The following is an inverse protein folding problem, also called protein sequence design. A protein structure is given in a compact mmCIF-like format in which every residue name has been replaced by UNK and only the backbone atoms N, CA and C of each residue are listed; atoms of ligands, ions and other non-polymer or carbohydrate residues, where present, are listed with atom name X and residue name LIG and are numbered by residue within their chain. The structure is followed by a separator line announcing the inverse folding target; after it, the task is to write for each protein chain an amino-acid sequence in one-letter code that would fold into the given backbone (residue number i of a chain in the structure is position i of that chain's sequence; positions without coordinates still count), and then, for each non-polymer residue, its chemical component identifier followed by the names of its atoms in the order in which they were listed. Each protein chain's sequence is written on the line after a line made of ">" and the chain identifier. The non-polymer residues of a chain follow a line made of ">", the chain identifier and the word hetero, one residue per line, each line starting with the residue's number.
data_IF_947257086382
#
_entry.id   IF_947257086382
#
_cell.length_a   1.000
_cell.length_b   1.000
_cell.length_c   1.000
_cell.angle_alpha   90.00
_cell.angle_beta   90.00
_cell.angle_gamma   90.00
#
_symmetry.space_group_name_H-M   'P 1'
#
loop_
_entity.id
_entity.type
_entity.pdbx_description
1 polymer ?
#
# COMPACT_ATOMS: atom_id res chain seq x y z
N UNK A 1 -2.51 -31.52 8.29
CA UNK A 1 -3.83 -30.91 8.39
C UNK A 1 -4.55 -31.16 7.27
N UNK A 2 -5.65 -31.95 7.65
CA UNK A 2 -6.68 -32.36 6.21
C UNK A 2 -7.52 -31.13 6.08
N UNK A 3 -8.18 -31.19 4.57
CA UNK A 3 -9.19 -30.00 4.44
C UNK A 3 -10.58 -30.54 5.30
N UNK A 4 -10.85 -31.99 5.81
CA UNK A 4 -11.50 -31.87 6.53
C UNK A 4 -11.71 -31.63 8.04
N UNK A 5 -10.46 -31.43 8.43
CA UNK A 5 -10.21 -31.51 9.64
C UNK A 5 -10.41 -29.91 9.68
N UNK A 6 -9.91 -28.93 8.76
CA UNK A 6 -9.75 -27.61 8.80
C UNK A 6 -11.39 -27.58 8.72
N UNK A 7 -12.31 -27.78 7.41
CA UNK A 7 -13.68 -27.25 7.59
C UNK A 7 -14.52 -27.85 8.31
N UNK A 8 -14.16 -28.88 9.81
CA UNK A 8 -14.86 -29.04 10.12
C UNK A 8 -15.15 -27.64 11.39
N UNK A 9 -13.65 -27.56 11.87
CA UNK A 9 -13.03 -26.22 12.46
C UNK A 9 -13.51 -25.24 12.27
N UNK A 10 -13.57 -24.64 11.14
CA UNK A 10 -13.95 -23.85 10.53
C UNK A 10 -16.00 -23.68 10.27
N UNK A 11 -16.60 -24.62 10.26
CA UNK A 11 -18.08 -24.85 10.12
C UNK A 11 -18.23 -24.76 8.59
N UNK A 12 -17.57 -25.17 8.22
CA UNK A 12 -18.02 -24.29 6.23
C UNK A 12 -18.83 -25.76 5.67
N UNK A 13 -20.02 -25.34 6.35
CA UNK A 13 -20.94 -25.96 5.50
C UNK A 13 -21.22 -26.95 4.46
N UNK A 14 -20.40 -25.89 3.36
CA UNK A 14 -20.05 -26.11 1.76
C UNK A 14 -19.30 -27.25 1.72
N UNK A 15 -18.20 -27.36 2.07
CA UNK A 15 -16.89 -28.46 2.44
C UNK A 15 -17.48 -29.71 3.27
N UNK A 16 -17.95 -29.61 3.81
CA UNK A 16 -18.82 -30.65 4.65
C UNK A 16 -19.88 -31.47 4.39
N UNK A 17 -20.58 -30.71 3.20
CA UNK A 17 -21.80 -31.33 3.11
C UNK A 17 -21.06 -32.06 0.98
N UNK A 18 -20.15 -31.82 0.62
CA UNK A 18 -19.32 -32.33 -0.25
C UNK A 18 -18.59 -33.85 0.58
N UNK A 19 -18.32 -33.95 1.89
CA UNK A 19 -17.59 -34.69 2.77
C UNK A 19 -18.90 -35.88 2.73
N UNK A 20 -19.90 -35.74 3.11
CA UNK A 20 -21.19 -36.52 3.05
C UNK A 20 -21.30 -37.14 1.69
N UNK A 21 -21.25 -36.84 0.50
CA UNK A 21 -21.52 -37.45 -0.42
C UNK A 21 -19.90 -37.78 -1.75
N UNK A 22 -19.09 -37.48 -1.10
CA UNK A 22 -18.10 -38.14 -1.92
C UNK A 22 -16.56 -37.96 -1.12
N UNK A 23 -15.69 -38.96 -1.95
CA UNK A 23 -14.94 -39.51 -0.41
C UNK A 23 -13.44 -38.02 -0.73
N UNK A 24 -13.53 -37.33 0.29
CA UNK A 24 -12.54 -36.26 0.65
C UNK A 24 -10.92 -36.15 0.39
N UNK A 25 -10.35 -37.89 0.88
CA UNK A 25 -9.54 -38.29 0.34
C UNK A 25 -8.78 -37.96 -1.14
N UNK A 26 -9.60 -38.41 -1.85
CA UNK A 26 -9.49 -38.36 -3.75
C UNK A 26 -9.71 -37.20 -3.61
N UNK A 27 -10.31 -36.39 -3.40
CA UNK A 27 -11.12 -34.65 -4.07
C UNK A 27 -9.27 -33.66 -3.01
N UNK A 28 -8.97 -34.37 -2.19
CA UNK A 28 -7.94 -33.09 -1.24
C UNK A 28 -6.64 -33.66 -2.70
N UNK A 29 -6.09 -34.59 -2.84
CA UNK A 29 -5.53 -34.70 -4.25
C UNK A 29 -5.49 -33.77 -5.28
N UNK A 30 -6.69 -33.15 -5.83
CA UNK A 30 -6.75 -32.24 -6.70
C UNK A 30 -6.88 -30.86 -6.21
N UNK A 31 -7.04 -30.52 -5.30
CA UNK A 31 -6.24 -29.46 -4.76
C UNK A 31 -4.92 -28.91 -4.77
N UNK A 32 -4.28 -27.61 -5.45
CA UNK A 32 -3.23 -26.90 -5.45
C UNK A 32 -3.06 -27.30 -4.60
N UNK A 33 -1.38 -27.43 -4.23
CA UNK A 33 -0.57 -27.29 -3.08
C UNK A 33 -1.15 -25.77 -1.89
N UNK A 34 -0.86 -25.02 -2.85
CA UNK A 34 -1.40 -23.73 -2.36
C UNK A 34 -2.39 -23.12 -1.59
N UNK A 35 -3.67 -23.60 -2.85
CA UNK A 35 -5.06 -23.33 -1.96
C UNK A 35 -5.03 -24.75 -0.81
N UNK A 36 -4.60 -25.53 -0.76
CA UNK A 36 -4.52 -26.65 0.71
C UNK A 36 -4.35 -26.20 1.65
N UNK A 37 -3.10 -25.75 1.30
CA UNK A 37 -1.97 -24.90 2.37
C UNK A 37 -2.91 -23.78 2.97
N UNK A 38 -3.91 -22.95 2.07
CA UNK A 38 -3.64 -21.62 2.42
C UNK A 38 -5.16 -22.38 3.26
N UNK A 39 -5.82 -23.33 3.11
CA UNK A 39 -7.12 -23.40 2.96
C UNK A 39 -7.19 -24.09 4.76
N UNK A 40 -5.55 -25.18 5.10
CA UNK A 40 -5.47 -25.91 6.17
C UNK A 40 -4.51 -25.17 7.55
N UNK A 41 -4.32 -23.68 6.73
CA UNK A 41 -3.50 -22.97 7.69
C UNK A 41 -4.19 -22.07 8.44
N UNK A 42 -5.33 -21.39 8.52
CA UNK A 42 -6.47 -20.62 9.37
C UNK A 42 -6.77 -21.37 10.58
N UNK A 43 -6.39 -22.48 11.23
CA UNK A 43 -7.49 -23.17 11.81
C UNK A 43 -6.24 -23.41 13.03
N UNK A 44 -5.54 -22.73 13.30
CA UNK A 44 -4.86 -22.70 14.72
C UNK A 44 -4.89 -20.47 15.05
N UNK A 45 -6.41 -19.90 14.36
CA UNK A 45 -6.22 -18.75 14.59
C UNK A 45 -8.16 -18.60 14.56
N UNK A 46 -8.72 -19.75 15.60
CA UNK A 46 -10.41 -19.62 16.17
C UNK A 46 -9.94 -19.25 17.55
N UNK A 47 -8.98 -18.55 18.14
CA UNK A 47 -8.91 -17.77 19.02
C UNK A 47 -8.62 -16.57 18.05
N UNK A 48 -9.60 -15.87 17.66
CA UNK A 48 -8.94 -13.99 17.81
C UNK A 48 -8.09 -13.77 18.81
N UNK A 49 -6.94 -13.59 19.28
CA UNK A 49 -6.23 -12.65 20.10
C UNK A 49 -7.14 -11.34 19.38
N UNK A 50 -8.32 -10.86 20.64
CA UNK A 50 -8.43 -9.41 20.61
C UNK A 50 -6.86 -8.86 21.20
N UNK A 51 -6.25 -9.14 20.45
CA UNK A 51 -5.43 -7.97 20.28
C UNK A 51 -5.86 -6.88 20.89
N UNK A 52 -5.47 -6.81 22.45
CA UNK A 52 -4.97 -5.37 22.62
C UNK A 52 -3.75 -4.97 22.99
N UNK A 53 -3.70 -4.50 21.27
CA UNK A 53 -3.14 -3.83 20.86
C UNK A 53 -3.42 -2.03 21.29
N UNK A 54 -2.52 -2.39 21.95
CA UNK A 54 -2.26 -0.67 23.09
C UNK A 54 -3.06 0.51 21.93
N UNK A 55 -4.28 0.38 22.24
CA UNK A 55 -5.10 1.53 21.53
C UNK A 55 -4.42 3.02 21.34
N UNK A 56 -3.63 3.10 22.65
CA UNK A 56 -2.74 4.33 22.38
C UNK A 56 -1.34 4.68 21.86
N UNK A 57 -0.97 3.22 20.93
CA UNK A 57 0.50 3.20 20.30
C UNK A 57 0.29 3.17 19.07
N UNK A 58 -1.04 2.57 18.99
CA UNK A 58 -1.28 2.92 17.37
C UNK A 58 -2.46 4.08 16.97
N UNK A 59 -2.38 4.67 18.26
CA UNK A 59 -3.15 6.53 18.10
C UNK A 59 -2.16 6.83 17.89
N UNK A 60 -0.60 6.85 18.62
CA UNK A 60 0.21 8.09 18.30
C UNK A 60 1.05 7.70 16.74
N UNK A 61 1.09 6.43 16.36
CA UNK A 61 1.35 6.20 15.14
C UNK A 61 0.80 6.91 13.99
N UNK A 62 -0.71 6.22 14.31
CA UNK A 62 -1.74 7.02 13.25
C UNK A 62 -1.60 8.66 13.13
N UNK A 63 -1.54 9.59 14.09
CA UNK A 63 -0.96 10.79 14.73
C UNK A 63 0.26 10.90 13.84
N UNK A 64 1.14 10.78 14.26
CA UNK A 64 2.60 10.25 13.39
C UNK A 64 2.41 10.62 11.45
N UNK A 65 1.67 9.68 11.57
CA UNK A 65 1.27 9.22 9.39
C UNK A 65 0.33 10.48 9.16
N UNK A 66 -0.28 11.01 9.72
CA UNK A 66 -1.57 12.16 9.67
C UNK A 66 -0.48 13.63 9.40
N UNK A 67 -0.01 13.87 10.24
CA UNK A 67 1.15 15.00 10.30
C UNK A 67 1.86 14.76 8.90
N UNK A 68 2.74 13.76 8.89
CA UNK A 68 3.89 13.70 7.44
C UNK A 68 3.11 13.60 6.53
N UNK A 69 1.74 13.13 6.51
CA UNK A 69 0.99 13.38 5.42
C UNK A 69 0.41 14.97 5.18
N UNK A 70 -0.27 15.73 6.02
CA UNK A 70 -0.67 17.17 5.92
C UNK A 70 1.13 17.74 5.26
N UNK A 71 1.95 17.39 5.93
CA UNK A 71 3.02 17.98 5.58
C UNK A 71 3.49 17.97 3.74
N UNK A 72 3.50 16.67 3.30
CA UNK A 72 3.49 16.80 2.20
C UNK A 72 2.38 16.73 1.22
N UNK A 73 1.19 17.24 1.81
CA UNK A 73 -0.11 17.78 1.14
C UNK A 73 0.77 19.43 0.86
N UNK A 74 0.48 20.01 1.91
CA UNK A 74 1.59 20.96 1.91
C UNK A 74 2.44 21.84 1.08
N UNK A 75 3.07 20.45 0.80
CA UNK A 75 4.55 20.45 -0.59
C UNK A 75 3.87 20.31 -1.91
N UNK A 76 3.23 19.57 -2.03
CA UNK A 76 1.93 18.97 -3.38
C UNK A 76 1.39 20.45 -3.47
N UNK A 77 0.79 20.64 -2.96
CA UNK A 77 -0.05 22.22 -2.89
C UNK A 77 0.73 23.30 -3.48
N UNK A 78 1.93 23.96 -2.40
CA UNK A 78 3.05 24.62 -3.22
C UNK A 78 3.64 24.23 -4.36
N UNK A 79 4.67 23.66 -4.19
CA UNK A 79 5.21 23.09 -5.27
C UNK A 79 4.43 22.36 -6.98
N UNK A 80 3.73 21.47 -6.58
CA UNK A 80 3.21 21.15 -8.05
C UNK A 80 2.11 21.81 -8.30
N UNK A 81 0.93 22.07 -7.76
CA UNK A 81 0.06 22.43 -8.08
C UNK A 81 0.49 23.99 -7.82
N UNK A 82 0.38 25.07 -7.35
CA UNK A 82 0.37 26.43 -7.05
C UNK A 82 1.69 27.10 -8.46
N UNK A 83 3.08 26.34 -8.25
CA UNK A 83 4.30 26.50 -8.99
C UNK A 83 4.07 25.36 -10.21
N UNK A 84 3.22 24.73 -10.49
CA UNK A 84 3.48 24.25 -11.33
C UNK A 84 4.33 22.97 -12.14
N UNK A 85 5.32 22.80 -10.78
CA UNK A 85 6.03 22.12 -11.44
C UNK A 85 5.98 20.51 -10.90
N UNK A 86 6.83 19.75 -12.09
CA UNK A 86 6.78 17.86 -11.77
C UNK A 86 7.94 17.87 -10.91
N UNK A 87 7.38 16.49 -10.04
CA UNK A 87 8.00 15.97 -8.91
C UNK A 87 8.14 14.31 -9.65
N UNK A 88 9.10 13.50 -9.05
CA UNK A 88 8.90 11.96 -8.85
C UNK A 88 8.21 11.75 -7.46
N UNK A 89 7.65 10.72 -7.92
CA UNK A 89 6.72 9.91 -6.92
C UNK A 89 7.99 9.11 -5.38
N UNK A 90 9.16 9.37 -5.97
CA UNK A 90 10.15 8.49 -4.96
C UNK A 90 10.54 9.77 -4.07
N UNK A 91 10.76 11.30 -4.80
CA UNK A 91 11.16 12.15 -3.90
C UNK A 91 9.95 12.76 -2.88
N UNK A 92 8.78 12.53 -3.26
CA UNK A 92 7.65 12.90 -2.05
C UNK A 92 7.94 11.99 -1.59
N UNK A 93 7.80 10.59 -1.32
CA UNK A 93 7.92 9.49 -0.38
C UNK A 93 9.22 9.70 0.34
N UNK A 94 10.19 10.31 -0.24
CA UNK A 94 11.91 10.13 0.49
C UNK A 94 11.44 11.37 1.50
N UNK A 95 10.64 12.82 1.19
CA UNK A 95 10.42 13.41 1.93
C UNK A 95 9.89 13.00 3.11
N UNK A 96 8.65 12.33 2.74
CA UNK A 96 7.72 11.92 3.73
C UNK A 96 8.43 11.17 4.64
N UNK A 97 9.52 10.01 4.36
CA UNK A 97 10.33 9.03 5.30
C UNK A 97 11.04 10.56 6.08
N UNK A 98 11.66 11.26 5.78
CA UNK A 98 12.62 12.17 6.27
C UNK A 98 11.91 12.53 7.06
N UNK A 99 10.69 13.34 7.21
CA UNK A 99 9.88 14.26 8.06
C UNK A 99 9.65 13.09 9.08
N UNK A 100 9.25 11.78 8.80
CA UNK A 100 8.67 11.06 10.07
C UNK A 100 10.15 11.09 10.72
N UNK A 101 11.28 10.18 10.05
CA UNK A 101 12.66 10.01 10.72
C UNK A 101 12.99 11.22 11.71
N UNK A 102 12.83 11.85 11.44
CA UNK A 102 13.01 13.52 12.24
C UNK A 102 12.39 13.84 13.25
N UNK A 103 10.54 13.59 13.45
CA UNK A 103 10.10 14.32 13.73
C UNK A 103 9.36 12.71 15.02
N UNK A 104 9.21 11.85 14.31
CA UNK A 104 8.74 10.56 14.84
C UNK A 104 9.76 9.27 14.59
N UNK A 105 11.04 8.86 15.26
CA UNK A 105 11.99 7.89 14.68
C UNK A 105 11.50 6.50 14.88
N UNK A 106 10.37 6.68 16.31
CA UNK A 106 9.33 5.32 16.81
C UNK A 106 8.86 4.88 15.56
N UNK A 107 8.29 5.93 14.51
CA UNK A 107 7.06 5.12 14.14
C UNK A 107 7.65 5.14 12.34
N UNK A 108 9.14 5.02 12.32
CA UNK A 108 9.78 5.25 11.00
C UNK A 108 9.78 3.44 10.77
N UNK A 109 9.46 4.13 9.22
CA UNK A 109 9.02 2.85 8.39
C UNK A 109 10.22 3.38 7.03
N UNK A 110 11.28 2.26 7.15
CA UNK A 110 12.25 2.21 6.18
C UNK A 110 11.56 1.38 4.67
N UNK A 111 10.56 0.77 4.85
CA UNK A 111 9.85 -0.11 3.78
C UNK A 111 8.52 0.57 3.09
N UNK A 112 8.30 1.89 3.59
CA UNK A 112 6.84 2.78 3.18
C UNK A 112 6.63 2.81 1.80
N UNK A 113 5.59 1.61 1.69
CA UNK A 113 5.43 1.47 -0.07
C UNK A 113 4.90 3.36 -0.64
N UNK A 114 5.71 3.35 -2.01
CA UNK A 114 5.30 4.81 -2.70
C UNK A 114 3.81 4.44 -3.31
N UNK A 115 3.04 3.19 -2.82
CA UNK A 115 1.51 3.18 -3.86
C UNK A 115 1.01 3.35 -3.06
N UNK A 116 1.29 3.79 -1.42
CA UNK A 116 0.34 3.86 -0.43
C UNK A 116 0.19 5.07 -0.32
N UNK A 117 1.50 6.30 -0.46
CA UNK A 117 1.52 7.66 -1.10
C UNK A 117 0.67 8.16 -1.83
N UNK A 118 0.40 7.33 -3.01
CA UNK A 118 -0.05 7.89 -4.59
C UNK A 118 -1.56 7.74 -4.10
N UNK A 119 -2.24 6.84 -3.26
CA UNK A 119 -3.25 6.23 -3.26
C UNK A 119 -3.96 7.82 -2.29
N UNK A 120 -3.45 7.77 -1.08
CA UNK A 120 -3.46 8.61 -0.45
C UNK A 120 -3.59 10.40 -0.59
N UNK A 121 -2.18 10.87 -1.46
CA UNK A 121 -2.79 11.45 -2.62
C UNK A 121 -3.51 12.09 -3.56
N UNK A 122 -4.28 10.86 -4.61
CA UNK A 122 -5.52 10.99 -4.92
C UNK A 122 -6.96 11.18 -4.47
N UNK A 123 -6.71 10.66 -3.45
CA UNK A 123 -7.72 10.74 -2.56
C UNK A 123 -8.11 12.19 -2.04
N UNK A 124 -6.91 12.52 -1.59
CA UNK A 124 -6.99 14.00 -0.94
C UNK A 124 -6.83 14.70 -2.19
N UNK A 125 -6.27 15.32 -3.68
CA UNK A 125 -6.11 15.79 -4.40
C UNK A 125 -7.70 15.92 -5.51
N UNK A 126 -7.84 14.62 -5.56
CA UNK A 126 -8.49 14.27 -7.21
C UNK A 126 -7.88 14.37 -8.35
N UNK A 127 -8.60 15.29 -9.03
CA UNK A 127 -8.39 15.42 -10.52
C UNK A 127 -7.26 16.54 -10.66
N UNK A 128 -7.02 17.25 -9.20
CA UNK A 128 -5.91 18.04 -9.61
C UNK A 128 -4.35 18.07 -9.82
N UNK A 129 -4.11 16.32 -9.16
CA UNK A 129 -2.97 16.20 -9.71
C UNK A 129 -3.00 15.12 -10.44
N UNK A 130 -1.96 14.40 -11.51
CA UNK A 130 -1.74 13.80 -12.69
C UNK A 130 -0.62 12.71 -12.05
N UNK A 131 -0.93 11.44 -12.33
CA UNK A 131 0.64 10.43 -12.45
C UNK A 131 0.60 10.23 -13.85
N UNK A 132 2.06 10.08 -13.77
CA UNK A 132 2.04 9.49 -15.23
C UNK A 132 3.70 8.43 -14.98
N UNK A 133 3.26 7.00 -15.33
CA UNK A 133 4.79 6.23 -15.26
C UNK A 133 5.47 6.24 -16.69
N UNK A 134 6.42 6.96 -17.27
CA UNK A 134 7.17 7.05 -18.40
C UNK A 134 7.86 5.59 -18.82
N UNK A 135 8.22 4.80 -17.31
CA UNK A 135 8.65 3.99 -17.68
C UNK A 135 8.10 3.41 -16.22
N UNK A 136 8.59 1.91 -16.41
CA UNK A 136 8.57 0.56 -15.09
C UNK A 136 9.51 1.68 -13.83
N UNK A 137 10.41 2.19 -14.08
CA UNK A 137 11.05 2.81 -12.98
C UNK A 137 10.87 3.90 -12.36
N UNK A 138 10.31 4.79 -13.17
CA UNK A 138 10.05 6.55 -12.63
C UNK A 138 8.67 7.24 -13.25
N UNK A 139 8.04 7.07 -12.14
CA UNK A 139 6.14 7.66 -11.70
C UNK A 139 6.53 9.27 -11.39
N UNK A 140 6.18 10.19 -12.21
CA UNK A 140 5.71 11.45 -12.31
C UNK A 140 4.44 12.03 -11.48
N UNK A 141 4.63 13.02 -10.86
CA UNK A 141 3.34 13.73 -10.51
C UNK A 141 3.50 15.31 -10.68
N UNK A 142 2.68 16.00 -11.13
CA UNK A 142 2.02 16.78 -11.87
C UNK A 142 0.64 17.44 -11.88
N UNK A 143 0.35 18.88 -11.97
CA UNK A 143 -0.98 19.49 -12.05
C UNK A 143 -1.41 19.17 -12.65
N UNK A 144 -2.97 18.96 -12.93
CA UNK A 144 -3.72 18.71 -14.10
C UNK A 144 -3.61 20.24 -15.29
N UNK A 145 -3.28 20.80 -14.40
CA UNK A 145 -3.14 22.13 -15.32
C UNK A 145 -1.86 22.15 -16.26
N UNK A 146 -1.15 21.49 -15.98
CA UNK A 146 0.17 21.47 -16.70
C UNK A 146 0.58 20.82 -17.68
N UNK A 147 -0.11 20.86 -19.16
CA UNK A 147 0.32 19.96 -19.93
C UNK A 147 1.08 18.92 -19.94
N UNK A 148 0.95 17.84 -20.48
CA UNK A 148 2.09 16.57 -20.31
C UNK A 148 3.23 16.79 -21.27
N UNK A 149 2.85 17.34 -22.13
CA UNK A 149 4.09 17.59 -22.94
C UNK A 149 5.08 18.73 -22.11
N UNK A 150 4.79 19.87 -21.44
CA UNK A 150 5.32 20.66 -20.72
C UNK A 150 6.01 20.06 -19.31
N UNK A 151 4.82 18.80 -18.89
CA UNK A 151 5.77 17.83 -17.87
C UNK A 151 6.65 16.85 -17.96
N UNK A 152 6.28 16.32 -19.34
CA UNK A 152 7.82 15.49 -19.98
C UNK A 152 9.19 16.31 -20.60
N UNK A 153 9.13 17.43 -20.70
CA UNK A 153 10.36 18.71 -20.55
C UNK A 153 10.52 18.94 -19.71
N UNK A 154 9.98 19.48 -18.64
CA UNK A 154 10.54 19.56 -17.24
C UNK A 154 11.32 18.77 -16.32
N UNK A 155 10.67 17.49 -16.87
CA UNK A 155 11.40 15.84 -16.38
C UNK A 155 12.63 15.49 -17.17
N UNK A 156 12.59 16.01 -18.09
CA UNK A 156 13.79 15.53 -19.08
C UNK A 156 15.07 16.49 -18.35
N UNK A 157 14.77 17.82 -17.99
CA UNK A 157 15.70 19.28 -18.08
C UNK A 157 15.91 18.84 -16.48
N UNK A 158 15.27 18.38 -15.57
CA UNK A 158 15.60 18.47 -14.20
C UNK A 158 16.68 16.98 -14.36
N UNK A 159 16.22 16.16 -14.89
CA UNK A 159 17.44 14.87 -15.19
C UNK A 159 18.14 15.53 -15.04
N UNK A 160 19.03 15.75 -16.37
CA UNK A 160 20.18 16.62 -17.18
C UNK A 160 20.57 17.05 -16.03
N UNK A 161 20.00 18.01 -15.14
CA UNK A 161 20.72 18.78 -13.97
C UNK A 161 21.60 17.80 -13.20
N UNK A 162 21.27 17.01 -12.87
CA UNK A 162 21.82 16.04 -11.79
C UNK A 162 22.96 14.94 -12.83
N UNK A 163 23.28 15.37 -13.59
CA UNK A 163 24.25 14.52 -14.36
C UNK A 163 25.52 15.43 -14.58
N UNK A 164 25.80 16.49 -13.52
CA UNK A 164 27.15 17.09 -13.55
C UNK A 164 27.50 17.24 -12.27
#
# INVERSE_FOLDING_TARGET
>A
MSILNAAQQKSDSRVLGIAETACLIAREAHYHESCRRDYTRNVAHTTMPTSTCNIETQSKMEEAHSQAFHYICDYVQKHIIDNATVERMTMLREKYRTYLQSKYPQEYNPNYKTDKLKQKLQKHFGEKVQFWQPNYRIELVYSNEVPKGCAIEAAFESANKHAK
#
